data_IF_119793156212
#
_entry.id   IF_119793156212
#
_cell.length_a   1.000
_cell.length_b   1.000
_cell.length_c   1.000
_cell.angle_alpha   90.00
_cell.angle_beta   90.00
_cell.angle_gamma   90.00
#
_symmetry.space_group_name_H-M   'P 1'
#
loop_
_entity.id
_entity.type
_entity.pdbx_description
1 polymer ?
#
# COMPACT_ATOMS: atom_id res chain seq x y z
N UNK A 1 6.91 17.97 -1.37
CA UNK A 1 7.30 19.04 -0.43
C UNK A 1 6.28 18.13 1.05
N UNK A 2 7.19 17.71 2.20
CA UNK A 2 7.01 16.81 3.70
C UNK A 2 5.94 17.44 4.14
N UNK A 3 5.81 17.53 5.35
CA UNK A 3 5.06 18.08 6.62
C UNK A 3 6.21 18.40 7.19
N UNK A 4 6.36 18.91 8.31
CA UNK A 4 6.72 19.71 8.89
C UNK A 4 6.88 18.63 10.07
N UNK A 5 8.31 18.15 10.22
CA UNK A 5 9.07 17.20 11.39
C UNK A 5 11.18 16.90 11.77
N UNK A 6 10.82 16.61 12.48
CA UNK A 6 12.11 16.43 13.12
C UNK A 6 13.50 15.72 12.53
N UNK A 7 14.53 15.84 12.21
CA UNK A 7 15.16 15.25 10.89
C UNK A 7 16.29 14.53 11.90
N UNK A 8 17.24 14.07 11.92
CA UNK A 8 16.68 12.54 10.64
C UNK A 8 15.77 11.83 11.62
N UNK A 9 15.21 10.88 10.72
CA UNK A 9 13.93 10.23 10.87
C UNK A 9 14.28 8.64 10.54
N UNK A 10 13.83 7.76 11.34
CA UNK A 10 13.75 6.16 10.95
C UNK A 10 12.22 6.11 10.26
N UNK A 11 12.16 4.82 10.24
CA UNK A 11 10.85 4.03 9.18
C UNK A 11 9.73 4.27 10.03
N UNK A 12 9.87 4.02 11.18
CA UNK A 12 8.68 4.07 11.83
C UNK A 12 8.24 5.50 11.91
N UNK A 13 9.15 6.59 12.08
CA UNK A 13 8.55 8.11 12.21
C UNK A 13 8.24 8.10 10.71
N UNK A 14 9.23 7.62 9.69
CA UNK A 14 8.67 8.48 8.16
C UNK A 14 7.21 7.72 7.73
N UNK A 15 7.08 6.80 8.23
CA UNK A 15 5.11 6.60 8.12
C UNK A 15 4.72 7.19 8.94
N UNK A 16 4.86 7.25 10.03
CA UNK A 16 4.07 8.54 11.13
C UNK A 16 3.53 9.97 10.54
N UNK A 17 4.65 10.46 10.14
CA UNK A 17 4.70 11.39 10.04
C UNK A 17 4.17 11.66 7.88
N UNK A 18 4.18 10.61 7.94
CA UNK A 18 4.09 10.38 6.38
C UNK A 18 5.58 11.26 5.14
N UNK A 19 6.25 11.00 5.59
CA UNK A 19 7.65 11.60 5.10
C UNK A 19 8.38 11.31 3.16
N UNK A 20 7.28 12.02 2.53
CA UNK A 20 7.64 12.03 1.26
C UNK A 20 9.06 11.90 0.72
N UNK A 21 9.76 12.51 1.38
CA UNK A 21 11.50 12.64 1.22
C UNK A 21 11.87 11.22 1.66
N UNK A 22 10.96 10.05 2.52
CA UNK A 22 12.17 9.78 2.95
C UNK A 22 12.18 8.44 2.02
N UNK A 23 10.77 8.26 1.58
CA UNK A 23 10.06 7.33 0.72
C UNK A 23 10.57 7.63 -1.15
N UNK A 24 10.58 8.35 -1.35
CA UNK A 24 11.25 8.89 -2.64
C UNK A 24 13.16 8.25 -2.71
N UNK A 25 13.98 8.84 -1.54
CA UNK A 25 15.00 8.12 -1.49
C UNK A 25 14.85 6.54 -1.50
N UNK A 26 14.28 6.25 -0.73
CA UNK A 26 14.28 4.45 -0.20
C UNK A 26 14.10 3.84 -1.63
N UNK A 27 13.08 4.32 -2.41
CA UNK A 27 12.50 3.83 -4.24
C UNK A 27 13.34 4.12 -4.92
N UNK A 28 14.33 5.72 -4.30
CA UNK A 28 15.26 5.26 -6.07
C UNK A 28 16.89 4.49 -5.66
N UNK A 29 16.97 4.00 -4.21
CA UNK A 29 18.13 3.20 -4.08
C UNK A 29 17.73 1.79 -4.35
N UNK A 30 16.58 1.76 -3.92
CA UNK A 30 15.86 -0.01 -4.41
C UNK A 30 16.00 0.32 -6.00
N UNK A 31 15.59 0.93 -7.07
CA UNK A 31 15.28 0.72 -8.32
C UNK A 31 16.66 1.14 -9.10
N UNK A 32 17.63 1.72 -8.33
CA UNK A 32 19.03 1.99 -8.80
C UNK A 32 19.82 1.46 -8.04
N UNK A 33 19.46 -0.16 -8.02
CA UNK A 33 20.57 -1.13 -6.74
C UNK A 33 21.62 -1.31 -7.72
N UNK A 34 22.94 -1.49 -7.42
CA UNK A 34 24.14 -1.70 -7.89
C UNK A 34 23.86 -3.23 -8.99
N UNK A 35 22.89 -3.86 -7.70
CA UNK A 35 22.80 -5.60 -8.54
C UNK A 35 21.98 -5.37 -9.82
N UNK A 36 21.07 -4.56 -10.21
CA UNK A 36 20.28 -4.56 -11.72
C UNK A 36 21.07 -4.13 -12.88
N UNK A 37 20.60 -4.78 -13.44
CA UNK A 37 21.50 -4.22 -15.05
C UNK A 37 21.10 -3.04 -15.74
N UNK A 38 19.91 -2.50 -14.84
CA UNK A 38 19.37 -1.21 -15.90
C UNK A 38 18.11 -1.11 -14.50
N UNK A 39 17.87 0.24 -14.99
CA UNK A 39 17.12 0.96 -14.09
C UNK A 39 15.14 -0.16 -13.92
N UNK A 40 15.21 -0.01 -15.75
CA UNK A 40 14.08 -0.84 -16.29
C UNK A 40 13.94 -2.12 -15.48
N UNK A 41 14.91 -3.23 -15.34
CA UNK A 41 14.57 -4.19 -14.30
C UNK A 41 14.40 -4.06 -13.07
N UNK A 42 15.13 -2.94 -12.31
CA UNK A 42 14.75 -1.79 -10.67
C UNK A 42 13.39 -2.00 -10.65
N UNK A 43 12.67 -1.18 -11.86
CA UNK A 43 11.31 -1.04 -11.23
C UNK A 43 10.77 -2.07 -11.73
N UNK A 44 10.99 -3.02 -13.06
CA UNK A 44 10.02 -4.46 -12.87
C UNK A 44 10.39 -5.43 -11.53
N UNK A 45 11.12 -5.27 -10.50
CA UNK A 45 11.66 -6.44 -9.91
C UNK A 45 10.70 -5.79 -8.78
N UNK A 46 10.84 -4.04 -8.43
CA UNK A 46 9.84 -3.54 -7.62
C UNK A 46 8.05 -3.39 -7.68
N UNK A 47 7.97 -3.82 -9.16
CA UNK A 47 6.52 -4.13 -9.58
C UNK A 47 6.00 -5.53 -9.12
N UNK A 48 7.12 -6.46 -9.18
CA UNK A 48 6.77 -7.66 -9.00
C UNK A 48 6.63 -8.19 -7.67
N UNK A 49 7.07 -6.88 -6.01
CA UNK A 49 6.82 -6.77 -5.41
C UNK A 49 5.11 -6.58 -4.57
N UNK A 50 5.24 -5.30 -5.54
CA UNK A 50 3.76 -4.53 -6.19
C UNK A 50 2.54 -5.27 -5.75
N UNK A 51 2.92 -6.32 -7.06
CA UNK A 51 1.80 -7.27 -7.92
C UNK A 51 1.68 -8.03 -6.66
N UNK A 52 2.63 -8.78 -5.19
CA UNK A 52 2.62 -9.21 -4.47
C UNK A 52 1.38 -9.22 -3.23
N UNK A 53 1.33 -7.51 -3.42
CA UNK A 53 0.03 -7.11 -2.98
C UNK A 53 -1.15 -7.05 -3.23
N UNK A 54 -1.17 -7.68 -4.44
CA UNK A 54 -2.53 -7.58 -5.18
C UNK A 54 -3.31 -5.93 -5.76
N UNK A 55 -1.89 -5.34 -5.69
CA UNK A 55 -2.24 -3.96 -6.47
C UNK A 55 -1.58 -4.70 -8.20
N UNK A 56 -2.80 -3.77 -9.15
CA UNK A 56 -2.78 -3.91 -10.39
C UNK A 56 -2.92 -5.23 -11.39
N UNK A 57 -3.48 -5.70 -10.51
CA UNK A 57 -4.68 -7.06 -10.65
C UNK A 57 -5.62 -7.28 -10.37
N UNK A 58 -6.86 -8.27 -10.81
CA UNK A 58 -7.93 -8.65 -9.82
C UNK A 58 -7.16 -9.35 -8.54
N UNK A 59 -8.09 -9.63 -7.39
CA UNK A 59 -8.09 -10.23 -5.96
C UNK A 59 -8.22 -11.45 -6.06
N UNK A 60 -9.70 -11.43 -7.39
CA UNK A 60 -10.50 -12.63 -7.65
C UNK A 60 -11.29 -13.11 -6.63
N UNK A 61 -11.75 -11.29 -6.20
CA UNK A 61 -13.34 -11.99 -5.35
C UNK A 61 -15.01 -12.30 -5.67
N UNK A 62 -15.00 -12.40 -5.30
CA UNK A 62 -16.97 -12.76 -5.30
C UNK A 62 -17.98 -11.18 -5.60
N UNK A 63 -16.70 -10.39 -5.62
CA UNK A 63 -17.46 -8.78 -6.58
C UNK A 63 -18.15 -8.77 -7.61
N UNK A 64 -18.82 -8.92 -8.00
CA UNK A 64 -19.13 -7.89 -9.49
C UNK A 64 -18.51 -6.71 -9.47
N UNK A 65 -18.26 -6.55 -10.72
CA UNK A 65 -16.98 -5.02 -11.06
C UNK A 65 -15.87 -4.96 -10.61
N UNK A 66 -15.42 -5.81 -10.02
CA UNK A 66 -13.70 -5.60 -9.75
C UNK A 66 -13.17 -4.98 -10.20
N UNK A 67 -12.19 -4.05 -10.22
CA UNK A 67 -11.56 -3.08 -10.74
C UNK A 67 -10.08 -3.47 -10.04
N UNK A 68 -9.25 -4.02 -11.19
CA UNK A 68 -7.70 -4.06 -11.15
C UNK A 68 -6.93 -3.36 -10.96
N UNK A 69 -7.43 -1.88 -11.03
CA UNK A 69 -6.23 -0.62 -10.61
C UNK A 69 -5.51 -0.46 -11.80
N UNK A 70 -4.01 0.03 -11.56
CA UNK A 70 -3.03 -0.07 -12.57
C UNK A 70 -1.51 0.12 -12.03
N UNK A 71 -0.47 -0.08 -12.22
CA UNK A 71 1.05 -0.66 -12.25
C UNK A 71 1.72 0.30 -13.10
N UNK A 72 2.31 1.03 -13.21
CA UNK A 72 2.71 0.94 -14.30
C UNK A 72 4.21 0.30 -14.67
N UNK A 73 4.31 0.17 -16.12
CA UNK A 73 5.34 -1.02 -16.24
C UNK A 73 7.19 -0.27 -16.66
N UNK A 74 7.97 -0.54 -17.13
CA UNK A 74 8.95 0.00 -17.87
C UNK A 74 8.98 0.37 -19.53
N UNK A 75 8.07 -0.77 -19.91
CA UNK A 75 7.50 -0.34 -21.50
C UNK A 75 6.22 0.70 -21.92
N UNK A 76 5.36 1.18 -20.31
CA UNK A 76 4.99 2.33 -20.01
C UNK A 76 5.58 4.05 -20.28
N UNK A 77 6.55 3.70 -19.55
CA UNK A 77 7.70 4.45 -19.42
C UNK A 77 8.56 4.46 -20.90
N UNK A 78 9.05 3.51 -21.62
CA UNK A 78 9.46 3.68 -22.41
C UNK A 78 8.47 4.25 -23.89
N UNK A 79 7.26 3.77 -23.62
CA UNK A 79 6.25 4.29 -24.67
C UNK A 79 6.45 6.07 -24.63
N UNK A 80 6.52 6.60 -23.23
CA UNK A 80 6.14 7.77 -22.71
C UNK A 80 7.43 8.61 -23.21
N UNK A 81 8.21 8.30 -22.97
CA UNK A 81 9.61 9.04 -22.84
C UNK A 81 10.91 8.71 -23.75
N UNK A 82 10.05 7.68 -24.79
CA UNK A 82 10.84 7.67 -26.01
C UNK A 82 11.70 6.77 -25.63
N UNK A 83 12.02 5.74 -24.72
CA UNK A 83 13.22 5.51 -23.80
C UNK A 83 14.10 5.60 -23.32
N UNK A 84 13.57 7.41 -23.31
CA UNK A 84 14.80 8.28 -22.28
C UNK A 84 13.93 8.86 -21.26
N UNK A 85 14.14 7.75 -20.18
CA UNK A 85 13.34 7.80 -18.59
C UNK A 85 14.90 7.59 -17.38
N UNK A 86 14.53 8.12 -16.38
CA UNK A 86 15.61 7.90 -15.53
C UNK A 86 14.67 7.60 -14.41
N UNK A 87 15.28 7.34 -12.86
CA UNK A 87 14.40 7.57 -11.74
C UNK A 87 13.68 8.43 -11.31
N UNK A 88 14.17 9.55 -11.82
CA UNK A 88 13.01 10.99 -11.85
C UNK A 88 11.61 10.83 -12.44
N UNK A 89 11.88 9.95 -13.59
CA UNK A 89 10.48 10.27 -14.53
C UNK A 89 9.41 9.33 -13.27
N UNK A 90 9.97 8.16 -12.61
CA UNK A 90 9.14 7.15 -12.00
C UNK A 90 9.12 7.82 -10.64
N UNK A 91 9.69 8.64 -10.10
CA UNK A 91 9.64 8.78 -8.48
C UNK A 91 8.35 8.92 -8.02
N UNK A 92 7.12 9.60 -8.30
CA UNK A 92 5.69 9.43 -8.16
C UNK A 92 5.43 8.28 -7.64
N UNK A 93 5.58 7.06 -8.17
CA UNK A 93 5.30 6.27 -7.91
C UNK A 93 5.83 5.75 -6.11
N UNK A 94 6.69 6.34 -5.84
CA UNK A 94 7.09 6.01 -4.49
C UNK A 94 6.49 6.60 -3.36
N UNK A 95 5.80 7.24 -3.57
CA UNK A 95 4.22 7.79 -2.65
C UNK A 95 2.96 7.66 -2.94
N UNK A 96 3.17 6.67 -4.50
CA UNK A 96 1.46 6.16 -4.64
C UNK A 96 1.01 6.81 -5.15
N UNK A 97 1.60 7.93 -6.29
CA UNK A 97 1.03 9.33 -6.58
C UNK A 97 1.16 8.94 -8.83
N UNK A 98 1.41 9.78 -9.29
CA UNK A 98 1.65 9.43 -10.85
C UNK A 98 0.80 8.46 -11.57
N UNK A 99 1.01 7.66 -12.46
CA UNK A 99 0.31 6.67 -13.10
C UNK A 99 -0.14 5.85 -12.40
N UNK A 100 0.49 5.33 -11.11
CA UNK A 100 -0.31 4.63 -10.24
C UNK A 100 -1.70 4.60 -9.77
N UNK A 101 -2.49 3.64 -9.83
CA UNK A 101 -4.53 3.62 -9.70
C UNK A 101 -4.34 2.40 -8.88
N UNK A 102 -5.18 2.17 -7.69
CA UNK A 102 -5.97 1.14 -6.95
C UNK A 102 -7.32 1.67 -6.62
N UNK A 103 -8.12 0.79 -6.44
CA UNK A 103 -9.20 0.67 -5.56
C UNK A 103 -9.31 0.78 -4.38
N UNK A 104 -10.43 1.36 -4.00
CA UNK A 104 -10.90 0.58 -2.48
C UNK A 104 -10.64 -0.61 -1.80
N UNK A 105 -11.03 -1.20 -2.42
CA UNK A 105 -11.19 -2.60 -1.57
C UNK A 105 -9.31 -3.27 -2.35
N UNK A 106 -8.45 -2.96 -2.90
CA UNK A 106 -7.00 -3.21 -2.52
C UNK A 106 -6.28 -2.12 -1.75
N UNK A 107 -7.21 -0.97 -1.68
CA UNK A 107 -6.45 -0.42 -0.25
C UNK A 107 -6.68 -0.58 0.83
N UNK A 108 -8.00 -1.88 1.18
CA UNK A 108 -8.74 -2.42 2.74
C UNK A 108 -7.60 -3.38 2.41
N UNK A 109 -7.43 -4.14 1.45
CA UNK A 109 -6.83 -5.17 1.42
C UNK A 109 -5.30 -5.05 1.89
N UNK A 110 -4.50 -3.74 1.14
CA UNK A 110 -3.64 -3.03 1.70
C UNK A 110 -3.23 -3.84 3.32
N UNK A 111 -4.54 -3.26 4.11
CA UNK A 111 -4.49 -2.97 5.57
C UNK A 111 -4.81 -4.46 5.96
N UNK A 112 -4.92 -4.85 5.55
CA UNK A 112 -5.61 -6.47 6.22
C UNK A 112 -3.99 -7.19 5.88
N UNK A 113 -3.47 -6.84 4.69
CA UNK A 113 -2.12 -7.28 4.56
C UNK A 113 -0.88 -6.89 5.84
N UNK A 114 -1.01 -5.53 6.15
CA UNK A 114 -0.20 -4.97 7.08
C UNK A 114 -0.75 -5.36 8.26
N UNK A 115 -1.82 -5.42 8.75
CA UNK A 115 -2.49 -6.35 10.39
C UNK A 115 -1.81 -7.72 10.12
N UNK A 116 -2.22 -8.50 8.86
CA UNK A 116 -1.08 -10.01 9.07
C UNK A 116 -0.25 -10.30 8.99
N UNK A 117 1.07 -9.13 8.87
CA UNK A 117 1.94 -9.09 8.47
C UNK A 117 2.22 -9.96 7.35
N UNK A 118 1.97 -9.59 6.00
CA UNK A 118 2.26 -10.15 5.04
C UNK A 118 1.29 -11.03 4.48
N UNK A 119 0.68 -11.24 4.28
CA UNK A 119 -0.57 -11.98 3.74
C UNK A 119 -2.00 -11.98 3.96
N UNK A 120 -2.51 -12.12 3.01
CA UNK A 120 -3.94 -11.72 2.90
C UNK A 120 -5.06 -13.14 2.26
N UNK A 121 -6.23 -12.93 2.81
CA UNK A 121 -7.29 -13.84 2.28
C UNK A 121 -7.99 -13.53 0.94
N UNK A 122 -8.27 -13.67 -0.10
CA UNK A 122 -8.91 -13.08 -1.03
C UNK A 122 -10.30 -12.30 -1.01
N UNK A 123 -10.70 -11.30 -0.50
CA UNK A 123 -11.94 -10.20 -0.18
C UNK A 123 -13.24 -10.98 -0.98
N UNK A 124 -14.28 -11.84 -0.02
CA UNK A 124 -15.37 -11.92 -0.23
C UNK A 124 -16.59 -11.68 0.74
N UNK A 125 -17.61 -11.65 -0.14
CA UNK A 125 -19.04 -11.00 0.68
C UNK A 125 -19.66 -12.49 1.32
N UNK A 126 -19.54 -13.76 0.39
CA UNK A 126 -20.46 -14.71 0.46
C UNK A 126 -19.23 -15.80 1.55
N UNK A 127 -20.11 -15.92 2.75
CA UNK A 127 -20.17 -16.82 3.78
C UNK A 127 -20.24 -17.90 3.77
N UNK A 128 -21.61 -18.09 2.84
CA UNK A 128 -22.24 -19.49 3.26
C UNK A 128 -23.05 -19.61 2.17
N UNK A 129 -23.27 -20.55 1.25
CA UNK A 129 -24.47 -21.33 0.53
C UNK A 129 -25.06 -22.48 0.89
N UNK A 130 -26.69 -21.70 1.34
CA UNK A 130 -27.65 -22.97 1.83
C UNK A 130 -27.83 -24.24 0.60
N UNK A 131 -27.41 -25.91 0.96
CA UNK A 131 -27.46 -26.69 0.71
C UNK A 131 -25.52 -27.12 0.12
N UNK A 132 -24.96 -25.99 0.28
CA UNK A 132 -23.44 -26.61 0.31
C UNK A 132 -22.51 -26.56 1.71
N UNK A 133 -21.56 -27.16 1.79
CA UNK A 133 -20.79 -27.63 2.77
C UNK A 133 -19.85 -26.47 2.87
N UNK A 134 -19.40 -25.97 2.03
CA UNK A 134 -18.45 -24.57 2.09
C UNK A 134 -18.52 -24.01 0.68
N UNK A 135 -18.41 -22.92 0.97
CA UNK A 135 -17.55 -21.74 -0.18
C UNK A 135 -16.43 -22.50 -0.76
N UNK A 136 -16.22 -21.76 -2.04
CA UNK A 136 -14.59 -22.16 -2.99
C UNK A 136 -13.58 -22.11 -2.00
N UNK A 137 -12.60 -22.55 -1.72
CA UNK A 137 -11.64 -23.05 -1.13
C UNK A 137 -10.71 -21.99 -1.07
N UNK A 138 -10.62 -21.23 -2.74
CA UNK A 138 -9.60 -20.38 -2.79
C UNK A 138 -9.53 -19.08 -1.20
N UNK A 139 -11.21 -18.91 -0.90
CA UNK A 139 -11.17 -17.90 0.00
C UNK A 139 -10.87 -18.20 0.95
N UNK A 140 -10.39 -19.62 1.42
CA UNK A 140 -9.74 -19.99 2.60
C UNK A 140 -8.32 -19.85 2.64
N UNK A 141 -7.41 -19.73 1.60
CA UNK A 141 -6.14 -20.02 1.01
C UNK A 141 -5.29 -18.39 1.19
N UNK A 142 -4.27 -18.63 2.07
CA UNK A 142 -3.34 -17.35 2.47
C UNK A 142 -2.65 -16.60 0.80
N UNK A 143 -2.70 -15.67 0.58
CA UNK A 143 -2.00 -15.66 -0.16
C UNK A 143 -0.55 -14.51 0.36
N UNK A 144 0.23 -14.92 -0.10
CA UNK A 144 1.57 -14.10 0.61
C UNK A 144 1.91 -12.92 -0.06
N UNK A 145 2.22 -12.01 0.38
CA UNK A 145 3.26 -11.14 -0.35
C UNK A 145 4.90 -11.54 -0.29
N UNK A 146 5.65 -10.88 -1.09
CA UNK A 146 7.23 -11.51 -1.45
C UNK A 146 8.02 -10.74 0.00
N UNK A 147 7.48 -9.87 0.83
CA UNK A 147 8.24 -9.43 2.05
C UNK A 147 7.95 -10.66 3.51
N UNK A 148 8.99 -10.66 3.34
CA UNK A 148 8.99 -11.43 5.55
C UNK A 148 7.86 -10.63 6.11
N UNK A 149 7.61 -11.53 7.05
CA UNK A 149 6.80 -10.63 8.16
C UNK A 149 7.49 -10.13 9.04
N UNK A 150 8.80 -10.20 9.35
CA UNK A 150 9.67 -9.23 10.05
C UNK A 150 9.83 -7.69 9.92
N UNK A 151 9.77 -7.79 8.10
CA UNK A 151 9.69 -6.04 7.78
C UNK A 151 8.20 -5.49 8.05
N UNK A 152 7.20 -5.99 8.42
CA UNK A 152 6.23 -5.79 8.68
C UNK A 152 5.97 -5.22 10.45
N UNK A 153 6.72 -5.38 10.88
CA UNK A 153 6.83 -4.90 12.28
C UNK A 153 7.08 -2.77 12.45
N UNK A 154 8.00 -2.51 11.82
CA UNK A 154 8.26 -0.95 11.95
C UNK A 154 7.26 -0.37 10.98
N UNK A 155 6.43 -1.07 10.12
CA UNK A 155 5.74 -0.35 9.31
C UNK A 155 4.47 0.22 10.36
N UNK A 156 3.82 -1.33 11.31
CA UNK A 156 3.10 -1.68 11.78
C UNK A 156 3.42 -0.12 13.26
N UNK A 157 4.38 -0.51 13.58
CA UNK A 157 4.63 0.36 14.52
C UNK A 157 4.61 1.76 14.45
N UNK A 158 5.28 2.16 12.99
CA UNK A 158 5.14 3.85 12.36
C UNK A 158 3.06 3.96 12.25
N UNK A 159 2.67 2.98 12.35
CA UNK A 159 0.72 3.61 11.46
C UNK A 159 0.56 3.59 12.86
N UNK A 160 0.98 2.92 14.38
CA UNK A 160 0.04 2.90 15.25
C UNK A 160 0.65 4.84 16.23
N UNK A 161 2.31 4.22 15.67
CA UNK A 161 2.34 6.05 16.12
C UNK A 161 1.53 7.12 15.69
N UNK A 162 1.80 7.03 14.34
CA UNK A 162 0.66 8.50 13.49
C UNK A 162 -0.40 8.36 14.15
N UNK A 163 -1.19 7.58 14.79
CA UNK A 163 -2.53 7.72 15.28
C UNK A 163 -2.63 8.16 16.74
N UNK A 164 -1.59 7.35 17.61
CA UNK A 164 -2.12 7.38 18.77
C UNK A 164 -0.61 7.91 19.62
N UNK A 165 0.48 8.53 19.32
CA UNK A 165 1.52 9.38 19.81
C UNK A 165 1.18 10.48 19.23
N UNK A 166 2.33 10.66 17.60
CA UNK A 166 2.04 11.81 16.96
C UNK A 166 2.17 11.58 15.32
N UNK A 167 1.83 12.42 14.55
CA UNK A 167 1.99 12.09 12.73
C UNK A 167 0.79 12.37 12.43
N UNK A 168 0.65 12.32 11.12
CA UNK A 168 -0.92 12.90 10.25
C UNK A 168 -2.06 12.05 10.48
N UNK A 169 -1.99 10.87 11.33
CA UNK A 169 -3.57 10.01 11.14
C UNK A 169 -4.01 10.58 12.76
N UNK A 170 -3.65 11.49 13.93
CA UNK A 170 -4.34 12.07 14.70
C UNK A 170 -5.61 11.63 15.31
N UNK A 171 -6.00 12.21 13.85
CA UNK A 171 -7.78 12.40 13.99
C UNK A 171 -8.67 10.84 14.71
N UNK A 172 -7.90 10.13 14.01
CA UNK A 172 -8.34 8.31 14.21
C UNK A 172 -8.38 8.21 15.51
N UNK A 173 -7.08 8.68 16.40
CA UNK A 173 -7.44 8.06 17.80
C UNK A 173 -8.77 7.49 18.32
N UNK A 174 -8.93 6.49 18.88
CA UNK A 174 -10.18 6.25 19.69
C UNK A 174 -9.47 5.50 21.11
N UNK A 175 -10.03 6.28 22.16
CA UNK A 175 -10.07 5.98 23.48
C UNK A 175 -10.04 4.70 23.84
N UNK A 176 -9.11 3.67 24.52
CA UNK A 176 -8.98 2.49 24.42
C UNK A 176 -8.57 1.45 23.70
N UNK A 177 -8.43 2.09 22.41
CA UNK A 177 -8.39 0.83 21.32
C UNK A 177 -7.01 1.46 20.25
N UNK A 178 -6.30 -0.02 20.29
CA UNK A 178 -4.63 0.49 19.49
C UNK A 178 -5.19 0.56 17.88
N UNK A 179 -5.70 1.90 17.64
CA UNK A 179 -5.96 1.97 16.22
C UNK A 179 -4.15 1.87 15.84
N UNK A 180 -4.14 1.38 14.41
CA UNK A 180 -3.22 1.31 13.39
C UNK A 180 -3.58 2.07 12.36
N UNK A 181 -3.19 3.43 11.53
CA UNK A 181 -3.82 4.11 10.24
C UNK A 181 -2.54 4.93 9.73
N UNK A 182 -2.88 5.23 8.41
CA UNK A 182 -2.33 5.72 7.72
C UNK A 182 -2.89 6.84 6.20
N UNK A 183 -2.88 8.20 6.82
CA UNK A 183 -3.36 8.96 5.53
C UNK A 183 -2.63 8.92 3.91
N UNK A 184 -3.60 9.22 3.08
CA UNK A 184 -3.17 9.70 1.91
C UNK A 184 -3.52 10.86 1.50
N UNK A 185 -3.54 11.18 0.42
CA UNK A 185 -3.53 12.31 -0.46
C UNK A 185 -3.65 12.21 -1.67
N UNK A 186 -4.43 11.76 -2.48
CA UNK A 186 -4.20 11.44 -3.76
C UNK A 186 -4.67 12.94 -5.41
N UNK A 187 -3.98 14.07 -5.36
CA UNK A 187 -3.96 15.31 -6.14
C UNK A 187 -4.67 14.82 -7.41
N UNK A 188 -5.53 15.81 -7.53
CA UNK A 188 -6.52 16.02 -8.24
C UNK A 188 -6.21 17.18 -9.59
N UNK A 189 -5.75 17.08 -10.77
CA UNK A 189 -5.19 18.00 -11.60
C UNK A 189 -6.66 19.20 -12.02
N UNK A 190 -7.73 18.17 -11.89
CA UNK A 190 -9.05 18.91 -12.18
C UNK A 190 -10.11 19.28 -11.53
N UNK A 191 -9.81 19.11 -10.24
CA UNK A 191 -10.69 19.18 -8.70
C UNK A 191 -9.74 19.30 -7.53
N UNK A 192 -10.83 18.91 -6.58
CA UNK A 192 -10.11 18.74 -5.02
C UNK A 192 -9.32 17.71 -5.11
N UNK A 193 -8.54 17.71 -4.16
CA UNK A 193 -7.85 16.60 -3.73
C UNK A 193 -8.45 15.48 -2.94
N UNK A 194 -7.99 14.61 -3.15
CA UNK A 194 -8.73 13.09 -2.56
C UNK A 194 -8.26 12.66 -1.34
N UNK A 195 -9.16 12.83 -0.50
CA UNK A 195 -8.51 12.15 0.61
C UNK A 195 -8.60 10.79 1.15
N UNK A 196 -7.87 9.75 1.45
CA UNK A 196 -7.87 8.33 1.63
C UNK A 196 -7.45 8.03 3.37
N UNK A 197 -7.96 6.68 3.85
CA UNK A 197 -7.49 7.15 5.00
C UNK A 197 -7.39 5.03 4.77
N UNK A 198 -6.48 4.51 5.34
CA UNK A 198 -6.61 2.96 5.72
C UNK A 198 -5.88 2.29 6.83
N UNK A 199 -7.10 1.31 7.51
CA UNK A 199 -6.23 1.45 8.84
C UNK A 199 -7.20 -0.34 9.48
N UNK A 200 -6.36 -0.42 10.77
CA UNK A 200 -6.69 -1.47 10.96
C UNK A 200 -6.65 -1.51 12.25
N UNK A 201 -7.57 -2.27 13.56
CA UNK A 201 -7.35 -2.41 14.54
C UNK A 201 -7.93 -4.08 15.18
N UNK A 202 -7.32 -4.21 16.55
CA UNK A 202 -6.58 -3.72 17.19
C UNK A 202 -5.03 -3.87 16.98
N UNK A 203 -4.10 -3.05 17.18
CA UNK A 203 -2.54 -3.51 16.68
C UNK A 203 -2.01 -4.55 17.19
N UNK A 204 -2.43 -5.67 18.26
CA UNK A 204 -2.48 -6.95 18.58
C UNK A 204 -3.38 -7.45 18.23
N UNK A 205 -2.90 -9.03 17.58
CA UNK A 205 -4.41 -9.46 17.03
C UNK A 205 -6.01 -8.94 16.46
N UNK A 206 -5.22 -8.06 15.24
CA UNK A 206 -6.59 -7.17 14.79
C UNK A 206 -7.67 -8.23 13.96
N UNK A 207 -8.57 -7.87 14.27
CA UNK A 207 -9.73 -7.76 13.94
C UNK A 207 -10.94 -7.60 12.32
N UNK A 208 -10.34 -5.53 12.51
CA UNK A 208 -11.42 -5.53 11.32
C UNK A 208 -9.96 -4.75 10.55
N UNK A 209 -9.94 -4.55 9.07
CA UNK A 209 -9.17 -3.87 8.47
C UNK A 209 -10.63 -2.81 7.66
N UNK A 210 -9.87 -1.33 7.30
CA UNK A 210 -10.77 -0.60 6.59
C UNK A 210 -9.84 -0.06 5.57
N UNK A 211 -10.27 0.31 4.68
CA UNK A 211 -10.09 1.83 4.34
C UNK A 211 -11.32 2.65 3.17
N UNK A 212 -10.96 4.33 3.66
CA UNK A 212 -12.01 5.46 3.60
C UNK A 212 -11.10 6.06 1.90
N UNK A 213 -12.18 6.62 0.60
CA UNK A 213 -11.79 6.75 0.56
C UNK A 213 -13.25 8.50 -0.26
N UNK A 214 -12.68 9.82 -0.11
CA UNK A 214 -13.48 10.67 0.16
C UNK A 214 -12.98 11.82 -0.85
#
# INVERSE_FOLDING_TARGET
KCHDHRSPIDLRDAVATSCNAYFCYVFKDIITNPKFESISEGVKTWNDYVYSFGFGRKLDSDFTGEGKGYVPTPEFYDRVYNGRWNWGSVISCAIGQGEMGCTPLQMANLAAIVANRGYYYIPHIIKHIEGRDSIDRRFYERQYTMVDSVHFVPIVEGMWRGVNVWGTSGGARLEGWDVCGKTGTAQNPNGRDHSTFLSFAPKDNPKIAVSVYV
#
